data_IF_488739920415
#
_entry.id   IF_488739920415
#
_cell.length_a   1.000
_cell.length_b   1.000
_cell.length_c   1.000
_cell.angle_alpha   90.00
_cell.angle_beta   90.00
_cell.angle_gamma   90.00
#
_symmetry.space_group_name_H-M   'P 1'
#
loop_
_entity.id
_entity.type
_entity.pdbx_description
1 polymer ?
#
# COMPACT_ATOMS: atom_id res chain seq x y z
N UNK A 1 -21.02 -8.86 -10.40
CA UNK A 1 -21.20 -8.62 -8.44
C UNK A 1 -20.02 -7.69 -7.93
N UNK A 2 -19.81 -7.21 -7.85
CA UNK A 2 -18.38 -6.77 -6.52
C UNK A 2 -18.80 -7.17 -5.19
N UNK A 3 -18.19 -7.94 -4.63
CA UNK A 3 -18.53 -8.40 -3.14
C UNK A 3 -17.80 -6.99 -2.45
N UNK A 4 -18.84 -6.87 -1.20
CA UNK A 4 -18.08 -5.51 -0.42
C UNK A 4 -17.41 -6.49 0.53
N UNK A 5 -16.14 -5.62 1.03
CA UNK A 5 -14.82 -6.16 1.43
C UNK A 5 -14.77 -4.92 2.55
N UNK A 6 -13.90 -5.86 3.47
CA UNK A 6 -13.29 -5.03 4.57
C UNK A 6 -11.44 -5.43 4.28
N UNK A 7 -10.89 -4.32 5.14
CA UNK A 7 -9.20 -4.11 4.97
C UNK A 7 -8.51 -3.81 6.67
N UNK A 8 -7.92 -4.30 7.29
CA UNK A 8 -7.67 -3.58 8.12
C UNK A 8 -6.30 -3.79 7.73
N UNK A 9 -4.94 -2.32 7.92
CA UNK A 9 -3.60 -2.60 8.13
C UNK A 9 -3.36 -2.20 9.57
N UNK A 10 -2.38 -2.82 10.27
CA UNK A 10 -1.72 -2.34 11.58
C UNK A 10 -0.50 -2.83 11.65
N UNK A 11 0.43 -2.08 12.45
CA UNK A 11 1.79 -2.15 13.00
C UNK A 11 2.08 -2.77 13.67
N UNK A 12 2.80 -3.55 14.12
CA UNK A 12 3.20 -4.23 15.43
C UNK A 12 4.48 -3.28 16.25
N UNK A 13 5.27 -2.46 15.60
CA UNK A 13 5.79 -1.64 16.19
C UNK A 13 4.93 -0.49 16.69
N UNK A 14 4.18 0.19 16.56
CA UNK A 14 2.85 1.04 16.40
C UNK A 14 1.57 0.14 17.16
N UNK A 15 1.74 -0.19 18.18
CA UNK A 15 0.62 -1.29 18.45
C UNK A 15 -1.05 -0.39 18.56
N UNK A 16 -1.09 1.20 18.98
CA UNK A 16 -2.12 1.89 18.64
C UNK A 16 -2.06 2.62 17.28
N UNK A 17 -1.59 2.15 16.20
CA UNK A 17 -2.15 2.94 14.73
C UNK A 17 -2.88 1.76 13.97
N UNK A 18 -3.88 2.01 12.98
CA UNK A 18 -5.07 1.08 12.56
C UNK A 18 -5.36 2.07 11.13
N UNK A 19 -5.08 1.33 10.53
CA UNK A 19 -5.88 1.91 9.05
C UNK A 19 -7.33 0.45 9.07
N UNK A 20 -8.28 1.06 8.80
CA UNK A 20 -9.87 0.31 8.66
C UNK A 20 -10.30 0.90 7.35
N UNK A 21 -10.43 -0.21 6.24
CA UNK A 21 -11.40 0.55 5.09
C UNK A 21 -12.59 -0.81 4.55
N UNK A 22 -13.57 -0.12 5.07
CA UNK A 22 -15.14 -0.77 4.23
C UNK A 22 -15.42 -0.09 3.22
N UNK A 23 -15.37 -1.13 2.24
CA UNK A 23 -15.61 -0.82 0.72
C UNK A 23 -16.80 -1.32 0.11
N UNK A 24 -17.72 -0.91 -0.61
CA UNK A 24 -18.99 -1.47 -0.96
C UNK A 24 -18.93 -0.38 -2.54
N UNK A 25 -19.76 -1.05 -3.21
CA UNK A 25 -19.51 -0.47 -4.85
C UNK A 25 -21.57 -0.74 -5.42
N UNK A 26 -21.56 0.12 -5.72
CA UNK A 26 -23.18 0.52 -6.61
C UNK A 26 -22.67 1.06 -7.99
N UNK A 27 -23.64 0.47 -8.54
CA UNK A 27 -23.99 0.94 -10.25
C UNK A 27 -24.45 2.71 -9.85
N UNK A 28 -24.19 2.79 -9.89
CA UNK A 28 -24.32 4.89 -9.59
C UNK A 28 -23.25 5.69 -10.04
N UNK A 29 -23.28 7.07 -9.59
CA UNK A 29 -22.73 8.19 -9.90
C UNK A 29 -22.26 8.55 -8.70
N UNK A 30 -21.82 7.64 -7.35
CA UNK A 30 -21.73 8.27 -5.99
C UNK A 30 -22.91 9.31 -5.31
N UNK A 31 -24.11 9.02 -5.70
CA UNK A 31 -24.71 9.31 -5.34
C UNK A 31 -25.41 8.77 -3.86
N UNK A 32 -25.24 7.77 -3.25
CA UNK A 32 -25.49 7.20 -1.95
C UNK A 32 -24.85 7.67 -0.98
N UNK A 33 -25.28 8.90 -0.36
CA UNK A 33 -24.78 9.54 1.21
C UNK A 33 -24.80 8.33 1.93
N UNK A 34 -25.67 7.17 2.10
CA UNK A 34 -26.40 6.56 3.49
C UNK A 34 -25.46 5.22 3.55
N UNK A 35 -24.57 4.72 2.23
CA UNK A 35 -24.40 3.44 2.00
C UNK A 35 -23.73 2.36 2.76
N UNK A 36 -23.11 3.52 4.11
CA UNK A 36 -22.48 2.84 5.64
C UNK A 36 -23.40 3.31 6.73
N UNK A 37 -24.72 3.56 6.55
CA UNK A 37 -25.34 4.22 7.58
C UNK A 37 -25.79 3.15 8.56
N UNK A 38 -25.71 2.05 8.88
CA UNK A 38 -26.01 0.78 9.50
C UNK A 38 -26.47 1.18 10.95
N UNK A 39 -25.27 2.06 11.79
CA UNK A 39 -25.35 2.55 13.01
C UNK A 39 -25.02 4.18 13.33
N UNK A 40 -25.89 4.89 13.88
CA UNK A 40 -25.34 6.23 14.42
C UNK A 40 -23.74 6.33 14.66
N UNK A 41 -23.22 7.12 13.80
CA UNK A 41 -21.46 7.25 13.91
C UNK A 41 -21.56 8.65 14.89
N UNK A 42 -20.59 8.42 16.00
CA UNK A 42 -20.41 9.75 17.21
C UNK A 42 -19.14 10.70 16.40
N UNK A 43 -18.35 10.14 15.20
CA UNK A 43 -17.95 11.05 14.25
C UNK A 43 -18.00 11.60 13.20
N UNK A 44 -17.59 12.51 13.16
CA UNK A 44 -18.13 13.64 11.60
C UNK A 44 -17.55 12.74 10.34
N UNK A 45 -17.82 12.38 9.41
CA UNK A 45 -17.28 12.01 8.58
C UNK A 45 -17.33 13.14 6.84
N UNK A 46 -15.98 12.96 7.07
CA UNK A 46 -15.80 13.93 5.49
C UNK A 46 -15.39 13.06 4.06
N UNK A 47 -16.51 13.42 3.18
CA UNK A 47 -16.94 12.99 1.83
C UNK A 47 -15.75 13.46 0.81
N UNK A 48 -14.85 12.59 0.24
CA UNK A 48 -13.58 12.95 -0.72
C UNK A 48 -14.73 12.20 -1.98
N UNK A 49 -14.70 12.93 -2.95
CA UNK A 49 -14.93 12.36 -4.51
C UNK A 49 -13.61 12.56 -5.12
N UNK A 50 -13.43 11.42 -5.58
CA UNK A 50 -12.30 11.27 -6.73
C UNK A 50 -12.61 10.62 -8.02
N UNK A 51 -12.10 11.84 -8.99
CA UNK A 51 -11.86 12.06 -9.78
C UNK A 51 -10.79 11.43 -11.19
N UNK A 52 -10.93 10.41 -11.27
CA UNK A 52 -9.79 9.19 -12.18
C UNK A 52 -8.87 9.87 -13.21
N UNK A 53 -9.55 10.88 -14.05
CA UNK A 53 -9.59 11.69 -14.84
C UNK A 53 -8.71 12.99 -14.79
N UNK A 54 -8.98 13.75 -13.51
CA UNK A 54 -9.72 15.11 -13.39
C UNK A 54 -8.44 15.52 -12.17
N UNK A 55 -8.55 14.91 -11.41
CA UNK A 55 -7.84 14.94 -9.87
C UNK A 55 -6.34 14.92 -10.23
N UNK A 56 -5.45 15.97 -9.62
CA UNK A 56 -4.04 15.78 -10.05
C UNK A 56 -3.01 14.15 -8.76
N UNK A 57 -2.16 14.01 -9.90
CA UNK A 57 -1.60 12.69 -9.49
C UNK A 57 -0.26 13.24 -9.31
N UNK A 58 0.37 12.86 -8.28
CA UNK A 58 2.14 13.75 -7.96
C UNK A 58 2.76 13.26 -9.50
N UNK A 59 3.56 14.26 -10.11
CA UNK A 59 4.50 14.34 -11.24
C UNK A 59 5.28 13.22 -11.68
N UNK A 60 5.96 12.74 -10.36
CA UNK A 60 7.05 11.33 -10.84
C UNK A 60 6.06 10.34 -10.82
N UNK A 61 4.44 10.24 -10.62
CA UNK A 61 3.53 8.92 -10.98
C UNK A 61 2.94 9.62 -12.44
N UNK A 62 2.62 10.47 -13.09
CA UNK A 62 2.61 10.87 -13.92
C UNK A 62 3.09 9.85 -15.35
N UNK A 63 2.23 9.34 -15.99
CA UNK A 63 2.36 8.69 -17.15
C UNK A 63 1.43 8.89 -18.25
N UNK A 64 2.04 9.44 -19.72
CA UNK A 64 0.77 9.86 -20.66
C UNK A 64 -0.08 8.78 -21.25
N UNK A 65 0.50 6.89 -20.79
CA UNK A 65 -0.11 6.15 -21.07
C UNK A 65 -1.16 5.57 -20.19
N UNK A 66 -1.63 6.02 -19.08
CA UNK A 66 -2.30 6.25 -18.24
C UNK A 66 -2.97 7.57 -18.10
N UNK A 67 -2.60 8.87 -18.71
CA UNK A 67 -3.59 9.80 -19.02
C UNK A 67 -5.46 9.71 -19.53
N UNK A 68 -6.45 9.74 -18.60
CA UNK A 68 -7.56 9.05 -19.07
C UNK A 68 -8.35 10.58 -19.84
N UNK A 69 -7.90 11.56 -19.98
CA UNK A 69 -8.05 12.70 -20.90
C UNK A 69 -7.71 12.09 -22.66
N UNK A 70 -6.78 11.57 -22.48
CA UNK A 70 -6.09 10.96 -23.71
C UNK A 70 -6.03 9.59 -23.95
N UNK A 71 -6.11 8.43 -23.63
CA UNK A 71 -6.70 7.18 -23.45
C UNK A 71 -8.05 6.94 -23.79
N UNK A 72 -7.84 6.07 -24.91
CA UNK A 72 -8.96 5.00 -25.60
C UNK A 72 -8.73 3.77 -25.86
N UNK A 73 -9.79 2.91 -24.91
CA UNK A 73 -9.56 1.15 -25.22
C UNK A 73 -9.94 0.97 -26.29
N UNK A 74 -8.97 0.34 -27.22
CA UNK A 74 -9.47 -0.55 -28.05
C UNK A 74 -10.57 -1.59 -28.01
N UNK A 75 -10.55 -2.56 -27.22
CA UNK A 75 -11.59 -3.68 -26.80
C UNK A 75 -12.75 -2.93 -26.19
N UNK A 76 -12.63 -2.06 -25.46
CA UNK A 76 -14.48 -1.08 -25.17
C UNK A 76 -14.59 -0.34 -25.97
N UNK A 77 -13.95 0.13 -26.81
CA UNK A 77 -14.28 1.67 -26.82
C UNK A 77 -14.94 2.87 -26.10
N UNK A 78 -14.06 3.03 -24.56
CA UNK A 78 -14.59 3.74 -23.80
C UNK A 78 -13.70 4.47 -23.32
N UNK A 79 -13.13 5.80 -23.37
CA UNK A 79 -12.84 6.52 -23.18
C UNK A 79 -12.34 7.32 -24.54
N UNK A 80 -11.74 8.41 -24.76
CA UNK A 80 -11.41 9.70 -23.84
C UNK A 80 -12.45 9.95 -22.47
N UNK A 81 -12.18 10.56 -21.55
CA UNK A 81 -12.82 11.01 -20.63
C UNK A 81 -12.89 12.25 -20.47
N UNK A 82 -14.11 13.53 -21.20
CA UNK A 82 -14.00 14.66 -20.60
C UNK A 82 -14.05 14.90 -19.68
N UNK A 83 -14.18 16.35 -19.33
CA UNK A 83 -14.44 17.18 -18.46
C UNK A 83 -15.84 17.06 -17.94
N UNK A 84 -16.72 16.56 -17.28
CA UNK A 84 -18.04 15.85 -16.69
C UNK A 84 -18.39 14.57 -17.19
N UNK A 85 -17.11 14.27 -17.48
CA UNK A 85 -17.51 12.25 -18.19
C UNK A 85 -18.03 11.89 -17.00
N UNK A 86 -18.28 11.81 -16.23
CA UNK A 86 -19.14 11.47 -15.04
C UNK A 86 -20.54 10.80 -15.11
N UNK A 87 -21.53 12.09 -15.49
CA UNK A 87 -22.71 12.44 -15.84
C UNK A 87 -22.66 11.75 -17.72
N UNK A 88 -21.48 11.79 -18.14
CA UNK A 88 -22.02 11.04 -19.50
C UNK A 88 -21.69 9.78 -20.05
N UNK A 89 -20.74 9.04 -19.24
CA UNK A 89 -20.41 7.38 -19.21
C UNK A 89 -21.14 6.60 -19.03
N UNK A 90 -21.32 5.36 -19.58
CA UNK A 90 -21.90 4.09 -19.38
C UNK A 90 -21.50 3.19 -20.13
N UNK A 91 -21.25 2.10 -19.17
CA UNK A 91 -21.59 1.79 -17.81
C UNK A 91 -21.07 2.31 -16.59
N UNK A 92 -21.19 2.54 -16.09
CA UNK A 92 -21.04 3.23 -14.52
C UNK A 92 -20.99 2.76 -13.28
N UNK A 93 -20.31 2.83 -12.31
CA UNK A 93 -20.33 2.51 -10.92
C UNK A 93 -19.42 3.00 -10.19
N UNK A 94 -19.78 3.09 -8.98
CA UNK A 94 -19.17 3.89 -7.82
C UNK A 94 -18.28 3.29 -6.71
N UNK A 95 -16.80 3.03 -6.35
CA UNK A 95 -16.79 2.51 -5.35
C UNK A 95 -16.17 3.40 -3.93
N UNK A 96 -17.43 2.78 -3.19
CA UNK A 96 -17.73 3.72 -1.82
C UNK A 96 -16.50 3.23 -0.68
N UNK A 97 -15.66 4.21 -0.04
CA UNK A 97 -14.26 3.85 0.42
C UNK A 97 -14.64 4.86 1.98
N UNK A 98 -15.29 4.03 2.52
CA UNK A 98 -15.00 4.39 4.37
C UNK A 98 -13.81 3.96 4.58
N UNK A 99 -13.12 4.77 4.58
CA UNK A 99 -11.67 5.34 5.45
C UNK A 99 -11.26 5.53 7.00
N UNK A 100 -11.46 4.60 7.83
CA UNK A 100 -11.15 5.10 9.31
C UNK A 100 -9.35 4.59 9.85
N UNK A 101 -8.86 6.10 10.05
CA UNK A 101 -7.58 6.26 10.65
C UNK A 101 -7.52 6.36 12.19
N UNK A 102 -6.98 5.54 12.65
CA UNK A 102 -6.66 5.92 14.53
C UNK A 102 -4.96 5.12 14.44
N UNK A 103 -4.66 6.85 15.47
CA UNK A 103 -3.56 6.79 16.23
C UNK A 103 -3.05 7.98 16.99
N UNK A 104 -3.06 7.06 18.30
CA UNK A 104 -2.84 7.07 19.84
C UNK A 104 -1.61 7.45 20.18
N UNK A 105 -1.05 8.76 19.70
CA UNK A 105 0.50 9.11 19.96
C UNK A 105 -0.23 11.02 20.35
N UNK A 106 0.25 11.02 21.58
CA UNK A 106 0.07 12.30 22.16
C UNK A 106 1.12 13.07 21.00
N UNK A 107 0.44 14.41 20.69
CA UNK A 107 0.94 15.72 20.10
C UNK A 107 1.04 15.39 18.76
N UNK A 108 0.47 14.09 17.94
CA UNK A 108 1.16 13.42 16.50
C UNK A 108 -0.33 13.73 15.69
N UNK A 109 -1.15 12.79 16.85
CA UNK A 109 -2.47 11.86 16.33
C UNK A 109 -3.14 12.89 15.00
N UNK A 110 -3.39 14.14 15.52
CA UNK A 110 -4.56 14.72 14.03
C UNK A 110 -3.55 14.56 12.83
N UNK A 111 -2.23 15.14 12.61
CA UNK A 111 -1.66 15.26 11.61
C UNK A 111 -1.35 14.06 10.69
N UNK A 112 -0.80 13.00 11.98
CA UNK A 112 -0.54 11.58 11.01
C UNK A 112 -1.70 11.29 11.07
N UNK A 113 -2.90 11.28 10.92
CA UNK A 113 -3.88 10.49 10.67
C UNK A 113 -4.34 11.43 9.46
N UNK A 114 -4.27 12.39 8.90
CA UNK A 114 -4.58 13.97 8.09
C UNK A 114 -3.86 13.30 7.16
N UNK A 115 -2.61 13.01 7.22
CA UNK A 115 -1.56 12.76 6.47
C UNK A 115 -1.72 11.38 5.71
N UNK A 116 -2.15 10.86 6.60
CA UNK A 116 -2.52 8.70 6.49
C UNK A 116 -4.01 9.05 5.41
N UNK A 117 -4.98 9.64 5.65
CA UNK A 117 -6.06 10.12 5.03
C UNK A 117 -5.55 10.43 3.17
N UNK A 118 -4.69 11.50 3.52
CA UNK A 118 -4.44 11.65 2.13
C UNK A 118 -3.69 10.95 1.59
N UNK A 119 -2.47 9.99 1.84
CA UNK A 119 -1.53 8.88 1.33
C UNK A 119 -3.11 7.96 0.70
N UNK A 120 -3.88 7.44 1.38
CA UNK A 120 -4.18 6.46 1.25
C UNK A 120 -5.50 7.26 -0.10
N UNK A 121 -6.25 8.04 -0.22
CA UNK A 121 -6.98 9.14 -1.35
C UNK A 121 -5.55 9.30 -2.34
N UNK A 122 -4.37 9.09 -2.72
CA UNK A 122 -3.37 9.19 -3.71
C UNK A 122 -3.23 7.90 -3.94
N UNK A 123 -3.14 7.06 -3.18
CA UNK A 123 -3.45 5.49 -3.74
C UNK A 123 -4.60 5.06 -4.15
N UNK A 124 -5.79 5.44 -3.64
CA UNK A 124 -6.63 5.12 -4.13
C UNK A 124 -7.00 5.72 -6.15
N UNK A 125 -6.60 7.50 -5.76
CA UNK A 125 -6.47 7.95 -7.44
C UNK A 125 -5.70 6.95 -8.54
N UNK A 126 -4.69 6.81 -7.91
CA UNK A 126 -3.54 6.41 -9.15
C UNK A 126 -3.85 4.82 -8.91
N UNK A 127 -3.95 4.03 -8.32
CA UNK A 127 -4.70 2.99 -8.35
C UNK A 127 -6.26 2.49 -9.47
N UNK A 128 -7.15 3.43 -9.40
CA UNK A 128 -8.02 3.11 -10.01
C UNK A 128 -7.88 3.79 -11.48
N UNK A 129 -6.98 5.03 -11.41
CA UNK A 129 -6.53 5.16 -12.93
C UNK A 129 -5.78 4.68 -13.67
N UNK A 130 -5.20 3.85 -12.93
CA UNK A 130 -4.33 2.74 -14.02
C UNK A 130 -5.23 1.43 -14.57
N UNK A 131 -6.46 1.27 -13.00
CA UNK A 131 -7.44 -0.39 -13.89
C UNK A 131 -7.93 -0.09 -14.94
N UNK A 132 -8.53 1.16 -15.12
CA UNK A 132 -8.93 1.93 -16.11
C UNK A 132 -8.18 1.93 -17.51
N UNK A 133 -7.24 2.45 -17.43
CA UNK A 133 -5.88 2.71 -18.44
C UNK A 133 -5.38 1.18 -19.11
N UNK A 134 -5.40 0.62 -18.48
CA UNK A 134 -4.96 -0.76 -18.39
C UNK A 134 -6.47 -1.93 -18.86
N UNK A 135 -7.71 -1.58 -18.98
CA UNK A 135 -8.48 -2.03 -19.39
C UNK A 135 -8.69 -2.79 -20.70
N UNK A 136 -7.88 -2.86 -21.63
CA UNK A 136 -7.68 -3.76 -22.49
C UNK A 136 -6.74 -5.04 -22.25
N UNK A 137 -6.21 -4.95 -20.99
CA UNK A 137 -4.96 -6.18 -20.83
C UNK A 137 -5.66 -6.96 -20.12
N UNK A 138 -7.26 -6.31 -19.12
CA UNK A 138 -7.56 -7.67 -18.21
C UNK A 138 -9.06 -7.88 -18.62
N UNK A 139 -9.54 -7.16 -19.18
CA UNK A 139 -11.48 -6.74 -19.44
C UNK A 139 -11.82 -8.42 -20.21
N UNK A 140 -10.69 -9.32 -20.78
CA UNK A 140 -10.94 -10.22 -21.55
C UNK A 140 -10.20 -11.62 -20.27
N UNK A 141 -9.55 -11.38 -19.82
CA UNK A 141 -9.31 -12.50 -18.35
C UNK A 141 -10.57 -13.42 -18.11
N UNK A 142 -10.13 -14.22 -18.38
CA UNK A 142 -10.66 -15.43 -17.50
C UNK A 142 -10.42 -15.30 -16.11
N UNK A 143 -11.13 -16.03 -14.88
CA UNK A 143 -10.79 -16.19 -13.55
C UNK A 143 -9.67 -17.16 -13.39
N UNK A 144 -9.63 -17.89 -14.26
CA UNK A 144 -8.21 -19.20 -13.63
C UNK A 144 -7.42 -18.24 -14.28
N UNK A 145 -7.06 -17.54 -15.59
CA UNK A 145 -5.93 -16.59 -16.07
C UNK A 145 -5.94 -15.51 -14.65
N UNK A 146 -6.71 -14.69 -14.50
CA UNK A 146 -6.40 -14.05 -12.92
C UNK A 146 -6.13 -14.84 -12.17
N UNK A 147 -6.08 -15.76 -11.39
CA UNK A 147 -5.22 -16.41 -10.84
C UNK A 147 -4.29 -17.13 -10.46
N UNK A 148 -3.80 -17.36 -12.58
CA UNK A 148 -2.48 -18.34 -12.57
C UNK A 148 -1.85 -16.88 -12.82
N UNK A 149 -2.14 -15.26 -12.93
CA UNK A 149 -1.15 -14.02 -12.57
C UNK A 149 -0.78 -13.41 -11.38
N UNK A 150 -2.18 -13.59 -10.12
CA UNK A 150 -1.65 -13.97 -8.92
C UNK A 150 -0.98 -14.78 -8.54
N UNK A 151 -0.83 -15.71 -8.45
CA UNK A 151 0.15 -16.53 -8.52
C UNK A 151 1.47 -16.83 -8.43
N UNK A 152 1.35 -16.45 -9.85
CA UNK A 152 3.26 -15.71 -10.61
C UNK A 152 3.01 -14.53 -9.95
N UNK A 153 2.68 -13.47 -9.63
CA UNK A 153 2.75 -12.17 -9.29
C UNK A 153 3.22 -12.38 -7.67
N UNK A 154 2.80 -13.47 -7.01
CA UNK A 154 3.05 -13.69 -5.97
C UNK A 154 4.09 -14.30 -5.56
N UNK A 155 5.36 -15.08 -6.51
CA UNK A 155 5.98 -16.03 -6.46
C UNK A 155 6.98 -15.03 -6.57
N UNK A 156 6.76 -14.02 -7.56
CA UNK A 156 7.93 -13.11 -8.36
C UNK A 156 8.12 -12.24 -7.15
N UNK A 157 7.27 -11.75 -6.61
CA UNK A 157 7.30 -10.21 -5.50
C UNK A 157 8.07 -11.54 -4.32
N UNK A 158 8.13 -12.89 -3.84
CA UNK A 158 8.77 -13.08 -2.54
C UNK A 158 10.07 -13.62 -3.65
N UNK A 159 10.16 -13.84 -4.35
CA UNK A 159 11.91 -13.73 -4.96
C UNK A 159 12.75 -12.30 -4.78
N UNK A 160 12.00 -11.62 -5.40
CA UNK A 160 12.32 -10.10 -5.23
C UNK A 160 12.64 -9.49 -3.67
N UNK A 161 11.76 -9.81 -2.73
CA UNK A 161 11.84 -9.39 -1.48
C UNK A 161 12.70 -10.18 -0.44
N UNK A 162 13.61 -11.58 -1.25
CA UNK A 162 14.09 -12.42 -0.43
C UNK A 162 13.81 -13.00 0.57
N UNK A 163 14.34 -14.39 0.99
CA UNK A 163 13.87 -14.63 1.84
C UNK A 163 14.83 -13.96 2.99
N UNK A 164 13.68 -13.39 4.30
CA UNK A 164 14.51 -13.05 5.22
C UNK A 164 14.18 -14.05 6.13
N UNK A 165 15.51 -14.59 6.92
CA UNK A 165 15.42 -15.98 7.79
C UNK A 165 14.90 -14.94 8.84
N UNK A 166 14.20 -15.61 9.58
CA UNK A 166 13.91 -15.39 11.07
C UNK A 166 14.67 -14.47 12.21
N UNK A 167 14.60 -13.11 12.42
CA UNK A 167 15.42 -12.45 12.95
C UNK A 167 15.78 -13.49 14.60
N UNK A 168 15.54 -14.09 14.69
CA UNK A 168 15.81 -14.78 16.05
C UNK A 168 16.57 -16.61 15.72
N UNK A 169 17.60 -16.55 15.16
CA UNK A 169 18.72 -17.54 15.28
C UNK A 169 18.81 -18.26 17.00
N UNK A 170 17.91 -18.62 17.17
CA UNK A 170 18.17 -19.11 18.56
C UNK A 170 19.50 -20.47 18.86
N UNK A 171 20.92 -19.36 19.32
CA UNK A 171 21.52 -20.69 19.14
C UNK A 171 21.45 -20.96 20.45
N UNK A 172 21.08 -22.39 20.60
CA UNK A 172 21.06 -23.67 21.68
C UNK A 172 22.53 -22.93 22.22
N UNK A 173 22.64 -22.32 23.33
CA UNK A 173 23.75 -22.47 24.49
C UNK A 173 23.63 -23.45 25.65
N UNK A 174 24.68 -24.41 25.70
CA UNK A 174 24.19 -25.86 26.38
C UNK A 174 23.98 -25.41 27.94
N UNK A 175 22.87 -25.13 28.46
CA UNK A 175 23.04 -25.06 29.97
C UNK A 175 23.79 -25.96 31.34
N UNK A 176 24.54 -24.88 31.45
CA UNK A 176 25.10 -25.05 32.56
C UNK A 176 24.15 -26.36 33.68
N UNK A 177 24.51 -27.45 33.91
CA UNK A 177 23.88 -28.21 35.34
C UNK A 177 24.18 -27.92 36.30
N UNK A 178 22.94 -27.06 36.92
CA UNK A 178 22.99 -26.96 38.40
C UNK A 178 21.85 -27.40 38.92
N UNK A 179 22.32 -28.01 40.41
CA UNK A 179 21.64 -29.16 41.26
C UNK A 179 20.35 -28.32 41.77
N UNK A 180 19.16 -29.53 42.43
CA UNK A 180 18.03 -28.68 42.56
C UNK A 180 18.17 -28.52 44.13
N UNK A 181 17.67 -27.18 44.60
CA UNK A 181 16.79 -27.07 46.18
C UNK A 181 16.08 -26.07 46.41
N UNK A 182 15.04 -25.92 46.23
CA UNK A 182 14.32 -24.40 47.66
C UNK A 182 13.31 -23.66 46.38
N UNK A 183 12.16 -23.23 47.20
CA UNK A 183 10.99 -22.71 46.09
C UNK A 183 11.06 -20.97 45.83
N UNK A 184 10.09 -21.04 44.70
CA UNK A 184 9.07 -19.82 44.58
C UNK A 184 9.41 -18.63 44.97
N UNK A 185 9.84 -17.62 44.71
CA UNK A 185 9.54 -16.44 44.55
C UNK A 185 9.70 -15.36 43.36
N UNK A 186 9.18 -14.76 43.07
CA UNK A 186 9.68 -13.98 41.33
C UNK A 186 10.72 -12.99 41.20
N UNK A 187 11.62 -12.73 40.09
CA UNK A 187 12.38 -11.69 40.07
C UNK A 187 12.11 -10.21 40.58
N UNK A 188 12.51 -9.58 41.08
CA UNK A 188 13.02 -8.35 41.54
C UNK A 188 12.90 -7.86 40.38
N UNK A 189 12.13 -6.37 39.80
CA UNK A 189 12.96 -5.33 38.62
C UNK A 189 14.19 -4.54 39.96
N UNK A 190 15.04 -4.06 39.20
CA UNK A 190 16.20 -3.34 39.58
C UNK A 190 15.59 -2.23 39.46
N UNK A 191 15.28 -1.32 40.34
CA UNK A 191 15.03 0.05 40.14
C UNK A 191 17.16 1.10 39.75
N UNK A 192 17.42 1.00 39.06
CA UNK A 192 18.13 1.84 38.51
C UNK A 192 18.28 2.61 37.34
N UNK A 193 18.00 3.69 37.41
CA UNK A 193 17.62 4.84 36.31
C UNK A 193 19.10 5.48 35.55
N UNK A 194 20.40 4.19 35.54
CA UNK A 194 21.14 4.42 34.84
C UNK A 194 21.50 3.62 33.79
N UNK A 195 22.14 4.04 32.24
CA UNK A 195 22.30 3.34 30.72
C UNK A 195 23.27 2.77 30.90
N UNK A 196 23.67 1.32 30.50
CA UNK A 196 24.49 0.63 30.63
C UNK A 196 25.55 1.30 29.67
N UNK A 197 27.08 1.53 30.29
CA UNK A 197 28.43 2.34 29.41
C UNK A 197 28.60 2.50 27.96
N UNK A 198 27.96 0.88 27.40
CA UNK A 198 28.46 0.18 26.07
C UNK A 198 27.63 1.58 24.69
N UNK A 199 27.09 2.06 25.30
CA UNK A 199 25.98 3.33 24.11
C UNK A 199 26.75 4.96 24.77
N UNK A 200 27.99 5.03 24.76
CA UNK A 200 28.77 6.02 24.81
C UNK A 200 29.29 6.49 23.13
N UNK A 201 28.19 7.10 23.03
CA UNK A 201 28.48 7.28 21.18
C UNK A 201 29.83 8.10 21.14
N UNK A 202 30.92 7.62 20.41
CA UNK A 202 32.08 8.96 19.70
C UNK A 202 31.80 10.26 19.26
N UNK A 203 32.46 11.21 20.44
CA UNK A 203 32.73 12.61 19.80
C UNK A 203 33.69 12.15 18.69
N UNK A 204 32.74 12.64 17.30
CA UNK A 204 33.56 13.59 15.99
C UNK A 204 33.17 12.34 15.29
N UNK A 205 32.46 12.06 14.53
CA UNK A 205 32.23 12.13 12.71
C UNK A 205 31.47 12.96 11.79
N UNK A 206 32.21 13.34 10.50
CA UNK A 206 32.21 14.33 9.60
C UNK A 206 30.57 14.50 9.40
N UNK A 207 29.58 15.31 8.90
CA UNK A 207 28.44 15.82 8.21
C UNK A 207 28.47 14.79 7.09
N UNK A 208 27.31 13.59 7.18
CA UNK A 208 27.17 13.03 6.22
C UNK A 208 25.85 13.14 5.71
N UNK A 209 25.55 12.97 4.45
CA UNK A 209 23.97 13.61 4.08
C UNK A 209 23.04 12.26 4.56
N UNK A 210 21.82 13.54 4.88
CA UNK A 210 20.57 12.58 5.63
C UNK A 210 20.05 11.44 4.54
N UNK A 211 20.21 10.43 4.48
CA UNK A 211 19.97 9.40 4.46
C UNK A 211 20.54 7.64 4.30
N UNK A 212 19.95 6.62 4.87
CA UNK A 212 20.49 5.72 4.09
C UNK A 212 20.25 5.27 2.85
N UNK A 213 21.39 5.06 1.92
CA UNK A 213 21.12 4.26 0.83
C UNK A 213 20.29 3.01 0.13
N UNK A 214 19.91 2.45 1.64
CA UNK A 214 18.60 1.48 1.75
C UNK A 214 17.68 1.82 1.38
N UNK A 215 16.66 2.70 1.33
CA UNK A 215 15.53 3.26 0.89
C UNK A 215 15.68 3.94 -0.43
N UNK A 216 16.46 3.52 -1.15
CA UNK A 216 16.53 3.92 -2.71
C UNK A 216 16.34 2.79 -3.46
N UNK A 217 15.09 2.15 -4.08
CA UNK A 217 15.23 1.23 -5.15
C UNK A 217 15.82 1.83 -6.37
N UNK A 218 16.64 0.11 -6.75
CA UNK A 218 17.90 0.05 -8.00
C UNK A 218 16.91 0.72 -9.01
N UNK A 219 17.95 1.40 -9.16
CA UNK A 219 17.55 1.89 -11.32
C UNK A 219 16.98 0.45 -12.15
N UNK A 220 16.23 0.49 -12.85
CA UNK A 220 15.56 -0.79 -13.66
C UNK A 220 16.69 -1.06 -14.95
N UNK A 221 17.66 0.40 -14.58
CA UNK A 221 18.38 0.09 -16.50
C UNK A 221 19.42 -0.96 -16.36
N UNK A 222 19.60 -1.59 -15.24
CA UNK A 222 20.76 -2.38 -15.23
C UNK A 222 20.73 -3.95 -15.64
N UNK A 223 20.81 -3.94 -16.96
CA UNK A 223 20.60 -5.37 -18.01
C UNK A 223 21.87 -6.16 -17.16
N UNK A 224 21.42 -7.29 -16.46
CA UNK A 224 22.22 -8.44 -16.29
C UNK A 224 21.94 -9.40 -15.37
N UNK A 225 20.55 -10.06 -15.84
CA UNK A 225 19.87 -11.39 -15.22
C UNK A 225 19.21 -12.33 -16.73
N UNK A 226 19.80 -13.49 -16.54
CA UNK A 226 19.50 -14.45 -16.93
C UNK A 226 18.11 -15.09 -17.33
N UNK A 227 16.83 -14.14 -16.48
CA UNK A 227 15.98 -15.25 -16.82
C UNK A 227 14.70 -14.33 -17.46
N UNK A 228 14.05 -14.55 -18.02
CA UNK A 228 13.08 -14.31 -18.94
C UNK A 228 11.42 -15.03 -18.22
N UNK A 229 11.00 -14.10 -17.65
CA UNK A 229 9.38 -14.58 -17.47
C UNK A 229 8.84 -14.27 -18.07
N UNK A 230 7.85 -15.13 -18.37
CA UNK A 230 6.77 -15.24 -19.66
C UNK A 230 6.07 -13.74 -19.22
N UNK A 231 6.42 -13.08 -20.90
CA UNK A 231 6.27 -11.19 -20.50
C UNK A 231 4.64 -11.39 -20.55
N UNK A 232 3.67 -11.23 -19.64
CA UNK A 232 2.03 -10.81 -19.83
C UNK A 232 2.08 -9.41 -19.61
N UNK A 233 2.82 -8.96 -19.11
CA UNK A 233 2.90 -7.30 -19.17
C UNK A 233 4.20 -6.56 -19.70
N UNK A 234 3.96 -5.71 -20.47
CA UNK A 234 5.44 -5.20 -21.01
C UNK A 234 5.26 -4.11 -20.22
N UNK A 235 6.02 -4.14 -19.02
CA UNK A 235 6.60 -2.68 -18.69
C UNK A 235 7.79 -2.19 -19.36
N UNK A 236 7.60 -1.11 -19.95
CA UNK A 236 8.86 -0.37 -20.93
C UNK A 236 9.09 -1.09 -22.04
N UNK A 237 8.63 -0.80 -23.12
CA UNK A 237 9.14 -0.27 -24.89
C UNK A 237 8.69 0.65 -25.52
N UNK A 238 8.78 1.91 -25.66
CA UNK A 238 8.53 3.10 -26.40
C UNK A 238 9.05 2.29 -27.40
N UNK A 239 9.36 2.57 -29.06
CA UNK A 239 9.99 2.50 -29.82
C UNK A 239 10.75 3.54 -30.28
N UNK A 240 11.48 4.35 -30.46
CA UNK A 240 12.13 5.39 -30.82
C UNK A 240 12.08 5.50 -32.27
N UNK A 241 11.42 6.57 -32.86
CA UNK A 241 11.39 7.19 -34.10
C UNK A 241 12.43 7.08 -35.00
N UNK A 242 12.48 6.70 -36.22
CA UNK A 242 13.73 6.51 -37.19
C UNK A 242 14.11 8.31 -37.81
#
# INVERSE_FOLDING_TARGET
MASDGNTEYTCSFLPKFSIHIESKYEDNKGSNDNIFSSEPKEEETEVCTVDIAYDEIPERHYKDSEDLRYFKSKKTNRGVLQEGWIDSQEPIMCSYKLVTVKFEVWGLQTRVEQYVHKVIRDVLLLGHRQAFAWVDEWIEMTMEEVREYERATQEATNLKIGSFPPAISISETPLPSVARSGPSSAPSTPFSTEAPEFLSVPKERPRKKSAPETLTLPDPGRRDSLFKLPNFFSWNSSPQPE
#
